data_IF_639571936244
#
_entry.id   IF_639571936244
#
_cell.length_a   1.000
_cell.length_b   1.000
_cell.length_c   1.000
_cell.angle_alpha   90.00
_cell.angle_beta   90.00
_cell.angle_gamma   90.00
#
_symmetry.space_group_name_H-M   'P 1'
#
loop_
_entity.id
_entity.type
_entity.pdbx_description
1 polymer ?
#
# COMPACT_ATOMS: atom_id res chain seq x y z
N UNK A 1 9.80 12.06 12.74
CA UNK A 1 9.40 11.80 11.74
C UNK A 1 8.72 10.01 11.33
N UNK A 2 7.14 10.13 11.73
CA UNK A 2 6.89 8.93 11.93
C UNK A 2 6.93 7.75 10.90
N UNK A 3 7.42 6.59 11.62
CA UNK A 3 7.17 5.41 10.71
C UNK A 3 5.94 4.51 9.80
N UNK A 4 5.02 5.60 10.65
CA UNK A 4 4.03 4.72 10.07
C UNK A 4 3.38 5.61 8.61
N UNK A 5 4.07 6.52 8.23
CA UNK A 5 4.03 7.17 7.06
C UNK A 5 4.37 6.72 5.72
N UNK A 6 4.76 5.28 5.66
CA UNK A 6 5.72 5.32 4.62
C UNK A 6 4.64 4.95 3.45
N UNK A 7 4.74 4.85 2.06
CA UNK A 7 4.57 4.62 1.21
C UNK A 7 4.29 3.02 0.78
N UNK A 8 3.31 2.32 0.83
CA UNK A 8 3.52 0.91 0.13
C UNK A 8 2.18 1.23 -1.22
N UNK A 9 3.02 1.07 -2.31
CA UNK A 9 1.81 0.66 -3.47
C UNK A 9 2.16 -0.94 -3.74
N UNK A 10 1.54 -0.98 -5.01
CA UNK A 10 0.73 -1.85 -5.64
C UNK A 10 -0.54 -2.40 -5.63
N UNK A 11 -0.50 -3.70 -5.16
CA UNK A 11 -1.65 -4.25 -4.88
C UNK A 11 -1.58 -4.20 -3.60
N UNK A 12 -2.87 -5.53 -3.04
CA UNK A 12 -3.33 -6.10 -1.90
C UNK A 12 -3.04 -7.90 -1.03
N UNK A 13 -2.20 -8.19 -2.58
CA UNK A 13 -2.07 -9.46 -2.37
C UNK A 13 -0.59 -10.19 -2.17
N UNK A 14 -0.45 -10.87 -1.70
CA UNK A 14 1.54 -11.48 -1.43
C UNK A 14 2.36 -10.52 -1.98
N UNK A 15 2.95 -10.63 -3.27
CA UNK A 15 3.58 -10.01 -3.92
C UNK A 15 3.61 -8.35 -4.33
N UNK A 16 2.65 -8.30 -4.79
CA UNK A 16 1.85 -7.60 -5.17
C UNK A 16 1.86 -5.95 -4.11
N UNK A 17 2.36 -6.43 -2.99
CA UNK A 17 2.13 -5.42 -1.75
C UNK A 17 3.80 -4.50 -1.66
N UNK A 18 3.86 -3.62 -2.27
CA UNK A 18 5.42 -3.38 -2.32
C UNK A 18 6.01 -1.33 -1.13
N UNK A 19 5.77 -1.72 -0.28
CA UNK A 19 6.53 -0.88 0.80
C UNK A 19 7.72 -0.41 0.42
N UNK A 20 7.74 0.59 0.47
CA UNK A 20 9.14 1.53 0.21
C UNK A 20 9.96 1.95 1.05
N UNK A 21 10.73 0.96 1.26
CA UNK A 21 11.45 1.03 2.13
C UNK A 21 12.63 2.19 2.25
N UNK A 22 13.10 1.93 0.89
CA UNK A 22 14.10 3.66 1.02
C UNK A 22 13.77 4.84 1.06
N UNK A 23 12.74 5.22 1.16
CA UNK A 23 12.18 6.03 1.79
C UNK A 23 11.92 6.27 3.05
N UNK A 24 12.30 5.49 4.09
CA UNK A 24 11.68 5.57 5.50
C UNK A 24 12.81 6.31 5.91
N UNK A 25 13.69 7.14 5.28
CA UNK A 25 14.57 7.63 6.34
C UNK A 25 15.43 7.03 7.33
N UNK A 26 15.35 5.19 7.03
CA UNK A 26 16.06 4.47 8.17
C UNK A 26 16.94 3.92 6.72
N UNK A 27 18.48 3.80 6.97
CA UNK A 27 18.80 2.97 6.20
C UNK A 27 19.16 1.18 6.83
N UNK A 28 18.78 0.57 5.43
CA UNK A 28 18.61 -1.20 5.97
C UNK A 28 19.94 -1.43 4.75
N UNK A 29 20.45 -2.62 5.23
CA UNK A 29 21.19 -3.30 4.16
C UNK A 29 20.15 -3.86 3.25
N UNK A 30 20.85 -4.83 2.08
CA UNK A 30 20.06 -5.56 1.14
C UNK A 30 19.53 -6.50 1.80
N UNK A 31 20.19 -7.39 2.84
CA UNK A 31 19.14 -8.39 3.29
C UNK A 31 18.46 -8.07 4.14
N UNK A 32 18.61 -7.27 4.84
CA UNK A 32 17.56 -6.52 5.91
C UNK A 32 16.05 -5.75 4.94
N UNK A 33 16.41 -5.16 3.90
CA UNK A 33 15.14 -4.37 2.78
C UNK A 33 14.40 -5.84 2.35
N UNK A 34 15.13 -6.60 1.81
CA UNK A 34 14.54 -8.14 1.19
C UNK A 34 13.95 -8.59 2.46
N UNK A 35 13.81 -8.78 3.56
CA UNK A 35 13.62 -9.39 4.48
C UNK A 35 12.19 -8.66 4.90
N UNK A 36 12.23 -7.48 5.72
CA UNK A 36 11.27 -6.67 5.89
C UNK A 36 10.06 -6.49 4.89
N UNK A 37 10.64 -6.46 3.31
CA UNK A 37 9.87 -6.69 2.60
C UNK A 37 8.81 -7.68 2.44
N UNK A 38 9.66 -8.75 2.45
CA UNK A 38 8.71 -10.26 2.95
C UNK A 38 7.80 -10.41 3.74
N UNK A 39 7.91 -10.02 4.84
CA UNK A 39 7.32 -9.89 6.12
C UNK A 39 6.69 -9.19 6.11
N UNK A 40 6.41 -7.71 5.92
CA UNK A 40 5.30 -6.99 5.43
C UNK A 40 4.12 -7.21 4.46
N UNK A 41 4.58 -8.63 3.44
CA UNK A 41 3.84 -9.00 2.21
C UNK A 41 2.89 -10.03 3.35
N UNK A 42 3.77 -10.78 3.95
CA UNK A 42 3.17 -11.82 4.81
C UNK A 42 2.42 -11.60 6.10
N UNK A 43 2.14 -10.27 6.26
CA UNK A 43 2.19 -9.89 7.58
C UNK A 43 0.30 -10.38 8.12
N UNK A 44 -0.28 -10.11 7.29
CA UNK A 44 -1.85 -10.14 7.85
C UNK A 44 -1.58 -12.10 7.83
N UNK A 45 -1.08 -12.86 7.15
CA UNK A 45 -1.10 -14.46 7.23
C UNK A 45 -0.26 -14.90 8.47
N UNK A 46 0.90 -13.87 8.97
CA UNK A 46 1.27 -14.33 10.62
C UNK A 46 0.51 -14.36 11.46
N UNK A 47 -0.45 -12.97 11.25
CA UNK A 47 -1.57 -12.67 12.33
C UNK A 47 -2.85 -14.03 12.14
N UNK A 48 -2.90 -14.12 11.50
CA UNK A 48 -3.38 -15.66 11.19
C UNK A 48 -3.20 -16.84 11.31
N UNK A 49 -2.10 -17.19 11.71
CA UNK A 49 -1.34 -18.38 11.68
C UNK A 49 -1.16 -18.28 13.41
N UNK A 50 -0.87 -17.23 14.11
CA UNK A 50 -0.29 -16.80 15.22
C UNK A 50 -2.15 -17.07 16.08
N UNK A 51 -3.05 -16.81 15.53
CA UNK A 51 -4.32 -16.76 16.00
C UNK A 51 -5.00 -18.65 16.13
N UNK A 52 -4.04 -19.30 15.19
CA UNK A 52 -4.45 -20.72 14.85
C UNK A 52 -6.29 -21.09 14.34
N UNK A 53 -6.50 -20.55 13.91
CA UNK A 53 -7.83 -20.28 13.52
C UNK A 53 -9.04 -19.60 13.81
N UNK A 54 -8.45 -18.96 15.66
CA UNK A 54 -9.34 -17.70 15.92
C UNK A 54 -9.60 -16.36 15.20
N UNK A 55 -9.71 -16.61 13.57
CA UNK A 55 -10.16 -15.86 12.84
C UNK A 55 -9.20 -15.01 12.38
N UNK A 56 -9.48 -13.53 11.61
CA UNK A 56 -8.41 -12.79 10.63
C UNK A 56 -7.19 -11.78 11.35
N UNK A 57 -6.86 -10.76 10.45
CA UNK A 57 -6.57 -9.84 11.25
C UNK A 57 -7.20 -8.66 11.37
N UNK A 58 -8.71 -8.42 12.22
CA UNK A 58 -9.53 -7.80 12.11
C UNK A 58 -8.63 -6.60 12.99
N UNK A 59 -8.46 -6.55 14.13
CA UNK A 59 -7.94 -5.59 14.47
C UNK A 59 -6.75 -4.80 14.09
N UNK A 60 -5.94 -5.20 13.02
CA UNK A 60 -4.75 -4.46 12.44
C UNK A 60 -5.47 -3.98 11.63
N UNK A 61 -7.21 -4.36 10.40
CA UNK A 61 -7.95 -3.84 9.68
C UNK A 61 -8.66 -2.84 10.16
N UNK A 62 -9.22 -2.79 11.27
CA UNK A 62 -9.76 -1.82 11.58
C UNK A 62 -9.28 -0.92 12.50
N UNK A 63 -7.92 -0.77 12.51
CA UNK A 63 -7.32 0.38 13.20
C UNK A 63 -6.71 1.15 11.78
N UNK A 64 -6.28 0.13 10.90
CA UNK A 64 -6.24 0.90 9.23
C UNK A 64 -7.23 1.69 8.76
N UNK A 65 -8.33 0.91 8.82
CA UNK A 65 -9.28 1.58 8.10
C UNK A 65 -9.98 3.22 9.17
N UNK A 66 -9.78 3.17 10.18
CA UNK A 66 -9.90 4.07 11.13
C UNK A 66 -9.31 5.36 10.57
N UNK A 67 -7.76 4.93 11.15
CA UNK A 67 -6.92 5.83 10.47
C UNK A 67 -7.02 6.73 8.89
N UNK A 68 -7.30 6.03 7.82
CA UNK A 68 -7.65 5.87 6.02
C UNK A 68 -9.31 6.80 6.44
N UNK A 69 -9.83 6.16 7.11
CA UNK A 69 -11.44 7.38 7.49
C UNK A 69 -11.56 8.48 8.39
N UNK A 70 -10.46 8.81 9.08
CA UNK A 70 -10.13 9.59 9.86
C UNK A 70 -9.37 10.77 9.08
N UNK A 71 -8.33 10.23 8.28
CA UNK A 71 -7.55 11.16 7.46
C UNK A 71 -8.92 11.89 6.08
N UNK A 72 -9.21 10.77 5.10
CA UNK A 72 -10.68 11.73 4.86
C UNK A 72 -11.75 12.16 5.18
N UNK A 73 -11.69 12.16 6.39
CA UNK A 73 -12.94 13.70 6.99
C UNK A 73 -12.23 14.34 7.53
N UNK A 74 -11.03 14.88 7.51
CA UNK A 74 -10.29 15.89 7.77
C UNK A 74 -10.03 16.49 6.26
N UNK A 75 -9.76 15.64 5.35
CA UNK A 75 -9.89 16.13 4.22
C UNK A 75 -11.08 16.67 3.32
N UNK A 76 -12.22 16.08 3.73
CA UNK A 76 -13.41 16.42 3.47
C UNK A 76 -13.72 18.23 4.17
N UNK A 77 -13.46 18.01 5.75
CA UNK A 77 -13.51 19.25 6.43
C UNK A 77 -12.98 20.54 5.84
N UNK A 78 -12.14 20.42 4.88
CA UNK A 78 -11.19 21.21 4.26
C UNK A 78 -9.31 21.76 5.10
N UNK A 79 -9.02 20.53 5.45
CA UNK A 79 -7.66 20.47 5.74
C UNK A 79 -6.91 20.14 4.82
N UNK A 80 -6.26 20.67 4.25
CA UNK A 80 -5.25 20.91 3.34
C UNK A 80 -4.02 19.55 3.60
N UNK A 81 -3.25 19.42 2.33
CA UNK A 81 -2.28 18.79 2.73
C UNK A 81 -2.16 16.96 3.15
N UNK A 82 -3.47 16.88 3.05
CA UNK A 82 -4.06 15.20 3.53
C UNK A 82 -3.41 14.32 2.27
N UNK A 83 -2.47 13.33 2.83
CA UNK A 83 -1.93 12.46 1.39
C UNK A 83 -2.06 10.68 2.38
N UNK A 84 -2.36 9.86 1.56
CA UNK A 84 -2.95 8.77 2.12
C UNK A 84 -2.40 8.22 0.73
N UNK A 85 -2.06 6.69 0.99
CA UNK A 85 -1.76 5.76 0.06
C UNK A 85 -3.29 5.26 -0.06
N UNK A 86 -3.39 4.68 -1.41
CA UNK A 86 -4.96 4.03 -1.96
C UNK A 86 -4.79 3.74 -2.73
N UNK A 87 -5.52 2.04 -2.84
CA UNK A 87 -6.32 1.53 -3.89
C UNK A 87 -6.92 2.11 -4.69
N UNK A 88 -6.73 2.92 -5.94
CA UNK A 88 -7.78 3.32 -6.77
C UNK A 88 -7.99 3.25 -8.26
N UNK A 89 -8.70 3.02 -8.57
CA UNK A 89 -8.57 3.16 -10.42
C UNK A 89 -7.62 4.62 -11.10
N UNK A 90 -6.29 3.97 -11.41
CA UNK A 90 -5.09 4.66 -11.56
C UNK A 90 -5.31 5.49 -13.22
N UNK A 91 -4.54 5.94 -13.59
CA UNK A 91 -3.85 6.63 -15.18
C UNK A 91 -3.43 4.81 -16.21
N UNK A 92 -3.43 4.40 -15.32
CA UNK A 92 -3.38 2.76 -16.36
C UNK A 92 -1.90 2.43 -16.24
N UNK A 93 -0.97 3.28 -16.71
CA UNK A 93 0.56 3.00 -16.81
C UNK A 93 0.94 1.53 -16.30
N UNK A 94 0.79 1.33 -14.98
CA UNK A 94 1.28 0.09 -14.32
C UNK A 94 0.16 -0.94 -14.86
N UNK A 95 -0.92 -0.57 -14.36
CA UNK A 95 -2.20 -1.25 -14.16
C UNK A 95 -3.63 -0.53 -13.92
N UNK A 96 -4.35 -0.97 -14.37
CA UNK A 96 -5.85 -0.11 -14.26
C UNK A 96 -6.27 0.60 -12.77
N UNK A 97 -5.99 -0.52 -11.90
CA UNK A 97 -5.93 -0.26 -10.21
C UNK A 97 -4.76 -0.29 -10.13
N UNK A 98 -4.16 0.64 -9.33
CA UNK A 98 -3.12 0.53 -8.36
C UNK A 98 -3.13 1.57 -7.38
N UNK A 99 -2.15 0.84 -6.14
CA UNK A 99 -2.35 1.51 -4.82
C UNK A 99 -1.13 2.02 -4.99
N UNK A 100 -1.49 3.49 -4.63
CA UNK A 100 -0.55 4.94 -4.46
C UNK A 100 -0.75 6.27 -3.61
N UNK A 101 0.11 7.27 -3.01
CA UNK A 101 -0.39 8.22 -2.58
C UNK A 101 -0.87 8.93 -3.71
N UNK A 102 -2.16 9.51 -3.06
CA UNK A 102 -3.37 10.60 -3.66
C UNK A 102 -3.42 11.73 -2.25
N UNK A 103 -3.47 12.63 -3.29
CA UNK A 103 -4.57 13.84 -2.22
C UNK A 103 -5.60 14.10 -2.11
N UNK A 104 -5.78 13.95 -0.47
CA UNK A 104 -7.65 13.88 -0.62
C UNK A 104 -7.87 15.14 -0.24
N UNK A 105 -9.09 15.77 -0.73
CA UNK A 105 -9.43 16.95 0.03
C UNK A 105 -11.18 17.12 0.08
N UNK A 106 -12.00 17.59 -0.31
CA UNK A 106 -13.45 17.75 -0.31
C UNK A 106 -14.20 16.69 -1.11
N UNK A 107 -13.75 16.99 -2.37
CA UNK A 107 -13.95 15.95 -3.00
C UNK A 107 -13.52 14.64 -3.49
N UNK A 108 -12.90 14.22 -1.84
CA UNK A 108 -12.24 12.62 -2.23
C UNK A 108 -10.53 12.79 -2.66
N UNK A 109 -10.29 11.67 -3.17
CA UNK A 109 -9.15 12.14 -4.47
C UNK A 109 -9.29 12.89 -5.76
N UNK A 110 -8.61 14.65 -5.00
CA UNK A 110 -8.07 14.98 -5.94
C UNK A 110 -7.31 15.10 -6.69
N UNK A 111 -6.42 14.50 -6.27
CA UNK A 111 -4.70 14.41 -7.19
C UNK A 111 -4.09 13.18 -6.86
N UNK A 112 -3.84 12.29 -7.62
CA UNK A 112 -2.20 11.23 -7.71
C UNK A 112 -1.33 11.82 -8.07
N UNK A 113 -0.59 10.97 -6.99
CA UNK A 113 0.65 11.94 -6.63
C UNK A 113 1.65 10.46 -7.20
N UNK A 114 3.06 11.12 -7.27
CA UNK A 114 4.29 10.28 -7.61
C UNK A 114 4.76 9.92 -6.23
N UNK A 115 4.88 8.49 -6.57
CA UNK A 115 5.41 7.64 -5.58
C UNK A 115 7.12 7.87 -4.89
N UNK A 116 7.49 8.92 -5.68
CA UNK A 116 9.02 9.08 -5.88
C UNK A 116 10.07 8.14 -6.69
N UNK A 117 11.07 8.50 -6.39
CA UNK A 117 12.38 7.34 -7.07
C UNK A 117 12.19 5.98 -6.38
N UNK A 118 12.31 5.10 -6.98
CA UNK A 118 12.54 3.41 -6.60
C UNK A 118 13.75 3.17 -6.49
N UNK A 119 14.63 2.46 -5.71
CA UNK A 119 16.04 1.58 -5.56
C UNK A 119 15.35 0.65 -6.86
N UNK A 120 16.75 0.18 -7.36
CA UNK A 120 16.56 -1.22 -8.51
C UNK A 120 15.96 -2.78 -7.40
N UNK A 121 16.15 -2.47 -6.19
CA UNK A 121 15.13 -3.45 -5.51
C UNK A 121 13.97 -3.37 -6.10
N UNK A 122 13.10 -2.26 -5.56
CA UNK A 122 12.10 -1.62 -5.92
C UNK A 122 11.47 -1.86 -6.83
N UNK A 123 12.48 -1.45 -7.69
CA UNK A 123 11.73 -1.74 -9.01
C UNK A 123 11.64 -2.69 -9.94
N UNK A 124 12.59 -3.56 -9.65
CA UNK A 124 12.52 -4.87 -9.83
C UNK A 124 11.28 -5.74 -9.16
N UNK A 125 11.35 -5.54 -8.00
CA UNK A 125 9.99 -6.10 -7.44
C UNK A 125 8.78 -5.86 -7.50
N UNK A 126 8.56 -4.10 -7.93
CA UNK A 126 7.84 -3.73 -8.89
C UNK A 126 7.25 -4.45 -9.91
N UNK A 127 8.02 -4.77 -10.96
CA UNK A 127 7.73 -5.26 -12.20
C UNK A 127 7.93 -6.76 -12.05
N UNK A 128 8.18 -7.38 -10.81
CA UNK A 128 7.72 -9.20 -11.08
C UNK A 128 6.61 -8.79 -10.80
N UNK A 129 5.86 -8.20 -10.26
CA UNK A 129 4.19 -8.18 -8.97
C UNK A 129 3.29 -7.85 -10.39
N UNK A 130 3.60 -6.80 -11.57
CA UNK A 130 2.80 -6.13 -12.63
C UNK A 130 1.66 -7.23 -12.71
N UNK A 131 2.19 -8.63 -13.38
CA UNK A 131 1.48 -9.99 -13.87
C UNK A 131 0.41 -10.05 -13.45
N UNK A 132 1.26 -10.31 -12.28
CA UNK A 132 0.42 -10.86 -10.67
C UNK A 132 -1.59 -9.83 -9.81
N UNK A 133 -0.85 -8.73 -10.52
CA UNK A 133 -1.67 -7.75 -9.91
C UNK A 133 -2.63 -7.77 -11.02
N UNK A 134 -2.16 -7.24 -12.61
CA UNK A 134 -2.80 -7.18 -14.00
C UNK A 134 -4.38 -8.23 -13.28
N UNK A 135 -3.74 -10.02 -13.46
CA UNK A 135 -4.40 -11.16 -13.19
C UNK A 135 -5.55 -11.10 -12.38
N UNK A 136 -4.87 -10.22 -10.81
CA UNK A 136 -5.87 -10.52 -9.74
C UNK A 136 -7.09 -9.32 -10.03
N UNK A 137 -6.80 -8.20 -11.22
CA UNK A 137 -7.74 -7.05 -11.37
C UNK A 137 -8.52 -7.53 -12.19
N UNK A 138 -8.39 -8.47 -13.53
CA UNK A 138 -9.11 -9.47 -14.29
C UNK A 138 -10.36 -10.34 -13.54
N UNK A 139 -9.52 -10.65 -12.87
CA UNK A 139 -9.95 -11.65 -11.62
C UNK A 139 -11.53 -11.13 -11.04
N UNK A 140 -10.82 -10.12 -10.60
CA UNK A 140 -12.18 -9.22 -9.70
C UNK A 140 -13.28 -8.76 -10.70
N UNK A 141 -13.13 -8.73 -11.75
CA UNK A 141 -13.74 -8.06 -13.20
C UNK A 141 -14.68 -8.65 -13.57
N UNK A 142 -13.99 -9.72 -13.67
CA UNK A 142 -15.15 -11.60 -13.55
C UNK A 142 -15.81 -12.00 -12.85
N UNK A 143 -16.04 -11.35 -11.70
CA UNK A 143 -16.29 -11.92 -10.63
C UNK A 143 -18.40 -11.21 -10.65
#
# INVERSE_FOLDING_TARGET
>A
MCIRDRPVIGGHSGITILPLLSQSGCEFTEEETAALTKRIQNAGTEVVEAKAGGGSATLSMGYAGARFCLSLVRALNGEDNVVECTYIEGPGDKARFFAQPVLLGKSGVEKVLNYGDLTAFEESKLNDSIDTLKSDILSGESF
#
